data_IF_493456789835
#
_entry.id   IF_493456789835
#
_cell.length_a   1.000
_cell.length_b   1.000
_cell.length_c   1.000
_cell.angle_alpha   90.00
_cell.angle_beta   90.00
_cell.angle_gamma   90.00
#
_symmetry.space_group_name_H-M   'P 1'
#
loop_
_entity.id
_entity.type
_entity.pdbx_description
1 polymer ?
#
# COMPACT_ATOMS: atom_id res chain seq x y z
N UNK A 1 7.88 18.93 -24.73
CA UNK A 1 7.27 19.50 -23.62
C UNK A 1 6.07 18.61 -23.21
N UNK A 2 5.38 17.68 -22.51
CA UNK A 2 4.13 17.41 -22.51
C UNK A 2 4.01 15.60 -22.03
N UNK A 3 4.30 15.31 -21.12
CA UNK A 3 3.91 14.31 -20.25
C UNK A 3 4.19 14.13 -18.75
N UNK A 4 4.62 15.26 -18.53
CA UNK A 4 5.09 15.11 -16.29
C UNK A 4 3.49 14.93 -16.18
N UNK A 5 2.16 15.65 -16.31
CA UNK A 5 0.54 16.04 -15.80
C UNK A 5 0.15 14.24 -15.35
N UNK A 6 0.38 13.90 -16.72
CA UNK A 6 -0.64 12.41 -17.15
C UNK A 6 0.17 11.36 -16.18
N UNK A 7 1.75 11.47 -16.02
CA UNK A 7 2.32 10.01 -15.04
C UNK A 7 2.15 10.72 -13.81
N UNK A 8 1.90 12.29 -13.28
CA UNK A 8 1.48 12.11 -12.05
C UNK A 8 0.49 11.69 -11.54
N UNK A 9 -0.93 11.73 -12.72
CA UNK A 9 -1.95 11.42 -11.85
C UNK A 9 -1.86 9.96 -11.79
N UNK A 10 -1.72 9.02 -12.92
CA UNK A 10 -1.12 7.97 -12.78
C UNK A 10 -0.54 6.98 -11.24
N UNK A 11 0.20 7.91 -11.03
CA UNK A 11 1.25 7.66 -10.06
C UNK A 11 0.30 7.31 -8.50
N UNK A 12 -0.31 8.66 -8.52
CA UNK A 12 -1.34 9.40 -7.24
C UNK A 12 -2.43 7.92 -7.42
N UNK A 13 -2.90 7.71 -8.40
CA UNK A 13 -3.90 6.82 -8.63
C UNK A 13 -3.92 5.64 -8.22
N UNK A 14 -2.58 5.20 -8.62
CA UNK A 14 -2.11 3.78 -7.71
C UNK A 14 -1.56 3.71 -6.53
N UNK A 15 -1.26 4.99 -5.32
CA UNK A 15 -1.15 4.77 -4.18
C UNK A 15 -2.90 4.82 -3.76
N UNK A 16 -3.63 5.17 -4.04
CA UNK A 16 -5.05 5.26 -3.86
C UNK A 16 -5.26 4.38 -3.86
N UNK A 17 -5.33 3.69 -5.06
CA UNK A 17 -5.66 2.25 -4.64
C UNK A 17 -5.20 1.42 -4.01
N UNK A 18 -4.13 1.49 -4.08
CA UNK A 18 -3.01 1.06 -2.50
C UNK A 18 -4.19 0.82 -1.33
N UNK A 19 -3.76 2.39 -0.50
CA UNK A 19 -4.66 2.64 0.33
C UNK A 19 -6.45 1.99 0.54
N UNK A 20 -6.76 2.44 -0.65
CA UNK A 20 -8.15 1.73 -0.32
C UNK A 20 -8.55 0.33 -0.30
N UNK A 21 -7.21 -0.59 -1.25
CA UNK A 21 -7.62 -1.76 -0.59
C UNK A 21 -6.96 -2.47 0.82
N UNK A 22 -5.74 -1.33 0.77
CA UNK A 22 -5.22 -2.07 2.32
C UNK A 22 -6.99 -1.57 3.64
N UNK A 23 -6.87 -0.12 3.26
CA UNK A 23 -8.26 -0.42 4.14
C UNK A 23 -9.50 -1.03 4.00
N UNK A 24 -9.91 -1.89 2.73
CA UNK A 24 -10.77 -2.77 2.71
C UNK A 24 -10.57 -3.81 3.25
N UNK A 25 -9.00 -4.42 2.79
CA UNK A 25 -8.95 -5.71 4.14
C UNK A 25 -8.83 -5.40 5.50
N UNK A 26 -8.20 -4.40 5.76
CA UNK A 26 -8.44 -4.20 7.17
C UNK A 26 -10.13 -4.56 7.98
N UNK A 27 -10.82 -4.14 7.03
CA UNK A 27 -12.55 -3.79 7.76
C UNK A 27 -12.68 -5.32 7.77
N UNK A 28 -12.25 -6.34 6.99
CA UNK A 28 -12.67 -7.71 6.52
C UNK A 28 -11.77 -8.72 7.96
N UNK A 29 -10.61 -8.13 8.33
CA UNK A 29 -9.36 -8.22 9.23
C UNK A 29 -10.41 -8.06 10.48
N UNK A 30 -10.67 -6.90 11.01
CA UNK A 30 -10.89 -6.18 11.89
C UNK A 30 -11.84 -6.51 13.05
N UNK A 31 -12.75 -7.33 12.58
CA UNK A 31 -13.78 -8.40 13.44
C UNK A 31 -12.90 -9.57 14.16
N UNK A 32 -12.12 -10.14 13.32
CA UNK A 32 -11.50 -10.69 13.61
C UNK A 32 -10.53 -11.05 14.83
N UNK A 33 -10.14 -9.79 14.96
CA UNK A 33 -9.44 -9.36 15.94
C UNK A 33 -10.06 -8.69 17.31
N UNK A 34 -11.15 -8.16 17.06
CA UNK A 34 -11.66 -7.75 18.10
C UNK A 34 -12.59 -8.86 18.66
N UNK A 35 -13.15 -9.60 18.50
CA UNK A 35 -13.68 -11.21 18.75
C UNK A 35 -12.83 -12.16 19.09
N UNK A 36 -11.44 -11.72 18.88
CA UNK A 36 -10.57 -12.96 19.26
C UNK A 36 -10.73 -13.75 20.04
N UNK A 37 -10.85 -15.03 19.70
CA UNK A 37 -11.07 -16.43 20.33
C UNK A 37 -9.78 -16.25 21.34
N UNK A 38 -8.97 -16.29 22.87
CA UNK A 38 -8.11 -16.12 23.66
C UNK A 38 -7.60 -17.46 23.04
N UNK A 39 -8.14 -18.47 23.13
CA UNK A 39 -7.74 -19.99 22.95
C UNK A 39 -7.06 -20.34 21.42
N UNK A 40 -7.64 -19.06 20.05
CA UNK A 40 -6.92 -19.08 18.81
C UNK A 40 -6.73 -18.07 18.05
N UNK A 41 -5.60 -17.45 19.14
CA UNK A 41 -5.25 -16.07 18.18
C UNK A 41 -4.20 -16.45 16.60
N UNK A 42 -4.15 -17.36 16.50
CA UNK A 42 -3.59 -17.37 15.32
C UNK A 42 -4.32 -17.21 14.21
N UNK A 43 -5.39 -17.45 14.07
CA UNK A 43 -6.62 -17.20 13.40
C UNK A 43 -6.49 -15.80 12.32
N UNK A 44 -6.76 -14.69 13.37
CA UNK A 44 -7.04 -13.50 13.09
C UNK A 44 -5.46 -13.14 12.49
N UNK A 45 -4.52 -13.42 12.61
CA UNK A 45 -3.39 -13.07 11.92
C UNK A 45 -3.05 -13.93 11.10
N UNK A 46 -3.68 -15.33 10.41
CA UNK A 46 -3.67 -16.05 9.77
C UNK A 46 -4.70 -14.90 7.91
N UNK A 47 -5.71 -15.20 9.04
CA UNK A 47 -6.62 -14.14 7.72
C UNK A 47 -6.03 -12.88 7.42
N UNK A 48 -5.27 -11.69 8.56
CA UNK A 48 -4.15 -10.92 7.66
C UNK A 48 -3.37 -10.99 6.51
N UNK A 49 -2.41 -12.13 7.05
CA UNK A 49 -1.82 -12.54 6.11
C UNK A 49 -2.21 -12.59 5.11
N UNK A 50 -3.12 -13.83 4.82
CA UNK A 50 -3.70 -14.00 3.50
C UNK A 50 -3.98 -13.12 2.81
N UNK A 51 -4.73 -11.90 3.15
CA UNK A 51 -5.76 -10.80 2.85
C UNK A 51 -4.38 -9.98 2.12
N UNK A 52 -3.08 -9.39 2.88
CA UNK A 52 -2.13 -9.46 2.67
C UNK A 52 -1.57 -9.15 1.48
N UNK A 53 -1.15 -11.24 1.46
CA UNK A 53 -0.62 -11.63 0.23
C UNK A 53 -1.47 -10.90 -0.83
N UNK A 54 -2.79 -11.29 -0.83
CA UNK A 54 -3.25 -10.51 -2.35
C UNK A 54 -3.03 -9.11 -2.66
N UNK A 55 -2.98 -8.30 -1.56
CA UNK A 55 -2.71 -7.12 -1.54
C UNK A 55 -1.03 -6.32 -2.21
N UNK A 56 -0.14 -7.27 -1.25
CA UNK A 56 1.49 -7.24 -2.25
C UNK A 56 0.96 -7.71 -3.42
N UNK A 57 0.28 -9.19 -3.69
CA UNK A 57 0.35 -9.49 -5.39
C UNK A 57 -0.48 -8.36 -5.91
N UNK A 58 -1.17 -7.64 -6.18
CA UNK A 58 -1.56 -6.21 -7.07
C UNK A 58 -0.73 -5.16 -7.06
N UNK A 59 -0.12 -4.66 -6.08
CA UNK A 59 0.52 -3.26 -6.01
C UNK A 59 2.10 -3.12 -5.88
N UNK A 60 2.51 -4.88 -5.71
CA UNK A 60 3.90 -4.59 -5.42
C UNK A 60 4.49 -5.40 -6.50
N UNK A 61 5.30 -4.98 -7.33
CA UNK A 61 6.71 -5.70 -8.19
C UNK A 61 7.57 -6.65 -7.57
N UNK A 62 8.25 -6.01 -6.00
CA UNK A 62 9.09 -6.91 -5.55
C UNK A 62 8.48 -6.98 -4.06
N UNK A 63 7.70 -8.60 -3.49
CA UNK A 63 7.43 -8.96 -2.76
C UNK A 63 7.66 -8.91 -1.37
N UNK A 64 9.49 -9.60 -1.72
CA UNK A 64 9.77 -10.32 -0.40
C UNK A 64 10.71 -8.79 0.24
N UNK A 65 10.70 -7.42 -0.20
CA UNK A 65 10.81 -6.11 0.27
C UNK A 65 9.62 -5.16 1.50
N UNK A 66 8.33 -5.74 1.22
CA UNK A 66 7.02 -5.49 2.39
C UNK A 66 6.90 -6.10 2.73
N UNK A 67 6.45 -6.54 4.23
CA UNK A 67 5.87 -7.03 5.26
C UNK A 67 4.93 -6.51 5.65
N UNK A 68 3.52 -6.76 5.05
CA UNK A 68 1.85 -5.83 4.90
C UNK A 68 1.82 -6.63 6.35
N UNK A 69 2.30 -8.14 6.55
CA UNK A 69 1.87 -9.17 7.04
C UNK A 69 1.85 -8.91 8.56
N UNK A 70 2.58 -7.56 8.82
CA UNK A 70 2.65 -7.35 10.46
C UNK A 70 2.42 -5.95 10.50
N UNK A 71 1.55 -5.29 9.78
CA UNK A 71 1.48 -4.11 9.87
C UNK A 71 0.30 -3.81 10.23
N UNK A 72 -0.69 -4.65 10.81
CA UNK A 72 -2.07 -4.06 11.44
C UNK A 72 -2.14 -3.86 12.75
N UNK A 73 -2.60 -2.35 12.33
CA UNK A 73 -2.79 -1.22 13.51
C UNK A 73 -4.21 -0.77 13.36
N UNK A 74 -4.56 -0.63 14.89
CA UNK A 74 -5.98 0.11 15.31
C UNK A 74 -6.13 1.69 15.61
N UNK A 75 -6.48 2.36 14.25
CA UNK A 75 -7.25 1.93 13.13
C UNK A 75 -6.57 1.85 12.08
N UNK A 76 -6.84 1.33 10.83
CA UNK A 76 -6.15 1.03 9.57
C UNK A 76 -4.79 1.95 9.80
N UNK A 77 -3.71 1.31 9.77
CA UNK A 77 -2.25 2.21 9.41
C UNK A 77 -2.27 2.50 7.89
N UNK A 78 -3.14 2.57 6.81
CA UNK A 78 -3.50 3.09 5.63
C UNK A 78 -4.74 3.14 5.06
N UNK A 79 -4.81 4.11 4.04
CA UNK A 79 -6.32 4.22 3.87
C UNK A 79 -6.74 5.50 3.56
N UNK A 80 -7.49 5.56 2.36
CA UNK A 80 -8.17 6.82 2.41
C UNK A 80 -8.31 8.24 3.75
N UNK A 81 -9.26 7.21 4.90
CA UNK A 81 -9.40 7.96 6.10
C UNK A 81 -8.57 8.14 7.06
N UNK A 82 -6.94 7.34 6.98
CA UNK A 82 -5.45 7.47 7.66
C UNK A 82 -4.64 8.32 6.83
N UNK A 83 -4.79 8.32 5.84
CA UNK A 83 -3.55 9.05 5.19
C UNK A 83 -4.17 10.32 3.62
N UNK A 84 -3.54 11.40 3.32
CA UNK A 84 -4.12 12.40 2.70
C UNK A 84 -2.86 12.54 1.88
N UNK A 85 -3.21 12.92 0.39
CA UNK A 85 -2.18 12.92 -0.85
C UNK A 85 -2.09 14.78 -0.82
N UNK A 86 -0.21 14.65 -0.76
CA UNK A 86 0.15 15.78 -0.74
C UNK A 86 0.86 16.59 -2.01
N UNK A 87 1.79 15.49 -2.53
CA UNK A 87 2.30 15.63 -3.76
C UNK A 87 2.51 14.70 -4.60
N UNK A 88 2.67 14.84 -5.63
CA UNK A 88 3.77 13.65 -6.46
C UNK A 88 4.90 14.19 -7.41
N UNK A 89 6.09 13.43 -7.11
CA UNK A 89 6.93 14.21 -8.43
C UNK A 89 7.56 12.74 -9.09
N UNK A 90 8.15 13.20 -10.03
CA UNK A 90 8.60 12.08 -11.44
C UNK A 90 9.44 12.44 -11.72
N UNK A 91 11.09 12.02 -11.12
CA UNK A 91 12.70 12.07 -11.37
C UNK A 91 12.93 10.67 -12.31
N UNK A 92 13.29 10.79 -13.57
CA UNK A 92 13.10 9.71 -14.57
C UNK A 92 12.46 8.67 -14.43
N UNK A 93 12.44 7.55 -14.81
CA UNK A 93 11.33 6.48 -14.60
C UNK A 93 10.68 6.04 -12.88
N UNK A 94 10.78 7.18 -12.10
CA UNK A 94 10.55 6.26 -10.72
C UNK A 94 9.59 7.78 -10.23
N UNK A 95 8.36 7.22 -9.95
CA UNK A 95 7.66 8.22 -9.39
C UNK A 95 7.45 8.63 -7.88
N UNK A 96 7.82 9.59 -7.63
CA UNK A 96 7.46 9.57 -5.50
C UNK A 96 6.15 10.47 -5.10
N UNK A 97 5.54 9.93 -4.44
CA UNK A 97 4.14 10.33 -3.89
C UNK A 97 4.44 10.00 -2.95
N UNK A 98 3.74 11.36 -1.93
CA UNK A 98 3.65 11.74 -0.97
C UNK A 98 2.17 11.88 0.24
N UNK A 99 2.43 11.39 0.57
CA UNK A 99 1.13 11.52 1.58
C UNK A 99 1.17 11.87 3.24
N UNK A 100 0.46 12.54 3.76
CA UNK A 100 0.88 12.67 5.45
C UNK A 100 -0.63 11.81 5.67
N UNK A 101 -0.30 11.24 7.08
CA UNK A 101 -0.95 10.94 7.87
C UNK A 101 -1.88 11.87 8.68
N UNK A 102 -2.97 11.63 8.86
CA UNK A 102 -4.45 12.52 8.65
C UNK A 102 -4.20 12.19 10.42
N UNK A 103 -4.42 11.46 11.13
CA UNK A 103 -3.38 11.27 12.79
C UNK A 103 -2.48 11.82 13.27
N UNK A 104 -1.25 11.69 12.40
CA UNK A 104 -0.39 11.94 13.06
C UNK A 104 0.46 13.30 11.81
N UNK A 105 -0.08 13.90 12.16
CA UNK A 105 -0.10 15.25 10.62
C UNK A 105 1.75 15.70 10.67
N UNK A 106 2.23 15.37 11.49
CA UNK A 106 4.20 15.45 11.20
C UNK A 106 4.44 14.31 10.62
N UNK A 107 3.67 13.28 10.81
CA UNK A 107 4.18 11.77 9.61
C UNK A 107 3.80 12.14 8.50
N UNK A 108 5.05 11.88 7.37
CA UNK A 108 5.32 11.89 6.11
C UNK A 108 5.03 10.42 5.51
N UNK A 109 4.59 9.35 4.40
CA UNK A 109 4.50 8.48 3.88
C UNK A 109 5.18 8.79 2.81
N UNK A 110 6.22 8.08 2.39
CA UNK A 110 6.72 8.42 0.69
C UNK A 110 6.31 7.11 0.28
N UNK A 111 5.83 6.83 -0.84
CA UNK A 111 5.26 5.80 -1.91
C UNK A 111 6.63 6.03 -3.55
N UNK A 112 7.27 5.00 -3.60
CA UNK A 112 8.14 4.89 -5.08
C UNK A 112 7.59 4.15 -5.79
N UNK A 113 7.00 4.82 -6.97
CA UNK A 113 6.76 3.52 -7.86
C UNK A 113 7.81 3.72 -8.74
N UNK A 114 7.60 2.63 -9.65
CA UNK A 114 8.68 1.93 -10.74
C UNK A 114 8.25 1.98 -11.77
N UNK A 115 8.31 2.17 -13.11
CA UNK A 115 7.67 1.98 -14.22
C UNK A 115 8.28 0.43 -14.52
N UNK A 116 7.44 -0.36 -14.50
CA UNK A 116 7.91 -1.62 -15.24
C UNK A 116 8.08 -1.57 -16.72
N UNK A 117 9.71 -1.97 -17.00
CA UNK A 117 9.75 -2.21 -18.09
C UNK A 117 9.78 -3.49 -18.90
N UNK A 118 9.54 -3.11 -20.42
CA UNK A 118 9.29 -4.85 -20.63
C UNK A 118 9.98 -5.68 -19.89
N UNK A 119 9.31 -7.22 -18.99
CA UNK A 119 9.95 -8.03 -18.60
C UNK A 119 11.18 -8.48 -19.62
N UNK A 120 12.73 -8.03 -18.87
CA UNK A 120 13.67 -8.22 -19.86
C UNK A 120 13.93 -9.55 -20.46
N UNK A 121 13.72 -9.61 -22.21
CA UNK A 121 14.19 -10.81 -22.88
C UNK A 121 15.73 -11.20 -22.20
N UNK A 122 15.87 -11.98 -21.39
CA UNK A 122 17.23 -12.53 -21.34
C UNK A 122 18.46 -12.48 -22.94
N UNK A 123 19.41 -11.71 -23.09
CA UNK A 123 20.20 -12.23 -23.58
C UNK A 123 22.11 -12.90 -22.63
N UNK A 124 22.63 -13.61 -23.34
CA UNK A 124 22.78 -14.01 -24.74
C UNK A 124 22.49 -15.40 -25.02
#
# INVERSE_FOLDING_TARGET
MTDSSASKNLAEERVVSFMAEYEAQWRIAAPAFEDRDPDNPKSAFQLWRELMAETTRHHFIDPPTVDLAQSFGRPASHGPAAEQLVSSELVGDVAYVLTRSIQMQRKLNEYTLRRQGPRGGSPP
#
